data_IF_358448384733
#
_entry.id   IF_358448384733
#
_cell.length_a   1.000
_cell.length_b   1.000
_cell.length_c   1.000
_cell.angle_alpha   90.00
_cell.angle_beta   90.00
_cell.angle_gamma   90.00
#
_symmetry.space_group_name_H-M   'P 1'
#
loop_
_entity.id
_entity.type
_entity.pdbx_description
1 polymer ?
#
# COMPACT_ATOMS: atom_id res chain seq x y z
N UNK A 1 28.25 -50.66 -32.22
CA UNK A 1 27.12 -49.49 -32.75
C UNK A 1 25.98 -49.28 -32.32
N UNK A 2 25.58 -48.39 -31.47
CA UNK A 2 23.99 -48.26 -31.29
C UNK A 2 23.99 -46.60 -31.42
N UNK A 3 23.14 -46.33 -32.38
CA UNK A 3 23.23 -44.87 -31.81
C UNK A 3 22.37 -44.36 -30.71
N UNK A 4 22.92 -43.04 -30.65
CA UNK A 4 22.10 -42.37 -29.33
C UNK A 4 21.32 -41.39 -29.56
N UNK A 5 19.94 -41.95 -28.90
CA UNK A 5 18.50 -40.88 -29.84
C UNK A 5 18.46 -39.34 -28.31
N UNK A 6 18.93 -38.40 -27.84
CA UNK A 6 19.07 -37.29 -27.22
C UNK A 6 17.53 -36.72 -27.17
N UNK A 7 16.53 -36.97 -26.61
CA UNK A 7 15.75 -36.07 -26.84
C UNK A 7 16.06 -34.86 -25.35
N UNK A 8 16.27 -33.86 -26.29
CA UNK A 8 16.14 -32.64 -25.12
C UNK A 8 14.70 -31.56 -25.13
N UNK A 9 14.07 -32.27 -24.28
CA UNK A 9 12.63 -31.66 -23.85
C UNK A 9 13.15 -29.87 -23.22
N UNK A 10 13.10 -29.36 -24.07
CA UNK A 10 12.67 -27.74 -23.99
C UNK A 10 12.23 -27.46 -23.06
N UNK A 11 11.67 -27.39 -21.94
CA UNK A 11 11.09 -26.57 -20.51
C UNK A 11 10.95 -25.11 -20.78
N UNK A 12 10.02 -24.58 -21.46
CA UNK A 12 10.57 -22.95 -21.46
C UNK A 12 9.63 -23.03 -20.32
N UNK A 13 10.29 -22.30 -18.77
CA UNK A 13 10.07 -21.52 -17.80
C UNK A 13 9.69 -20.47 -17.80
N UNK A 14 8.68 -20.24 -18.75
CA UNK A 14 7.91 -18.93 -18.40
C UNK A 14 7.86 -18.33 -17.02
N UNK A 15 8.81 -17.71 -16.84
CA UNK A 15 8.03 -16.63 -15.40
C UNK A 15 7.20 -16.03 -15.85
N UNK A 16 5.73 -16.76 -15.54
CA UNK A 16 4.73 -15.66 -15.53
C UNK A 16 5.02 -15.04 -14.36
N UNK A 17 5.22 -13.30 -13.94
CA UNK A 17 5.58 -12.87 -13.16
C UNK A 17 4.21 -12.76 -12.91
N UNK A 18 3.97 -13.42 -11.51
CA UNK A 18 2.75 -13.35 -10.89
C UNK A 18 2.74 -11.52 -9.84
N UNK A 19 2.00 -10.97 -10.05
CA UNK A 19 1.58 -9.88 -9.30
C UNK A 19 1.40 -10.52 -7.84
N UNK A 20 2.08 -10.45 -6.99
CA UNK A 20 2.10 -10.86 -5.56
C UNK A 20 1.86 -9.57 -5.07
N UNK A 21 0.60 -9.61 -4.12
CA UNK A 21 0.61 -8.95 -3.29
C UNK A 21 1.10 -9.40 -1.64
N UNK A 22 2.87 -9.05 -1.78
CA UNK A 22 3.46 -9.44 -0.67
C UNK A 22 4.00 -8.27 0.08
N UNK A 23 3.93 -8.71 1.73
CA UNK A 23 4.68 -7.64 2.38
C UNK A 23 6.33 -7.55 2.04
N UNK A 24 6.59 -6.31 1.98
CA UNK A 24 8.37 -6.01 1.57
C UNK A 24 9.13 -5.99 2.82
N UNK A 25 8.11 -5.66 3.68
CA UNK A 25 8.73 -5.74 5.25
C UNK A 25 7.52 -6.14 6.18
N UNK A 26 7.84 -6.74 7.45
CA UNK A 26 7.24 -7.06 8.52
C UNK A 26 6.05 -5.86 8.64
N UNK A 27 4.73 -5.84 9.06
CA UNK A 27 3.98 -5.13 9.58
C UNK A 27 4.22 -4.55 11.01
N UNK A 28 4.42 -3.24 11.76
CA UNK A 28 5.10 -2.99 12.77
C UNK A 28 3.92 -2.10 13.71
N UNK A 29 3.74 -2.16 15.13
CA UNK A 29 2.61 -1.20 15.78
C UNK A 29 2.82 -0.13 15.51
N UNK A 30 3.96 0.71 15.04
CA UNK A 30 4.03 2.01 14.29
C UNK A 30 3.41 1.95 12.71
N UNK A 31 3.33 1.17 12.49
CA UNK A 31 2.62 1.29 11.02
C UNK A 31 1.25 1.83 10.68
N UNK A 32 0.67 1.27 12.46
CA UNK A 32 -0.81 1.26 12.27
C UNK A 32 -1.57 3.06 12.48
N UNK A 33 -0.69 3.62 12.85
CA UNK A 33 -0.69 5.35 12.54
C UNK A 33 -0.23 5.99 11.59
N UNK A 34 -0.14 4.80 10.33
CA UNK A 34 0.37 5.50 9.06
C UNK A 34 -0.46 4.79 8.16
N UNK A 35 -0.73 3.76 8.22
CA UNK A 35 -2.30 3.11 7.82
C UNK A 35 -3.40 2.58 7.87
N UNK A 36 -4.09 3.50 8.58
CA UNK A 36 -4.80 4.13 9.66
C UNK A 36 -6.64 3.32 8.69
N UNK A 37 -6.62 3.06 7.48
CA UNK A 37 -7.52 2.72 6.62
C UNK A 37 -8.53 3.90 6.41
N UNK A 38 -7.85 5.13 6.22
CA UNK A 38 -8.51 6.53 6.16
C UNK A 38 -8.47 7.19 4.98
N UNK A 39 -8.93 8.29 4.63
CA UNK A 39 -8.96 8.88 3.55
C UNK A 39 -8.86 10.44 3.80
N UNK A 40 -7.66 10.87 3.41
CA UNK A 40 -7.06 12.62 3.15
C UNK A 40 -8.19 12.85 2.12
N UNK A 41 -8.52 14.40 2.19
CA UNK A 41 -9.54 14.98 1.47
C UNK A 41 -9.16 16.50 0.99
N UNK A 42 -7.79 16.61 1.55
CA UNK A 42 -7.51 17.96 2.05
C UNK A 42 -6.31 18.18 0.12
N UNK A 43 -6.69 18.52 -0.87
CA UNK A 43 -6.35 18.53 -1.93
C UNK A 43 -5.22 19.34 -1.85
N UNK A 44 -4.83 20.82 -1.01
CA UNK A 44 -3.45 21.14 -0.90
C UNK A 44 -3.51 20.98 0.37
N UNK A 45 -3.21 20.01 1.47
CA UNK A 45 -2.61 19.92 2.63
C UNK A 45 -1.70 20.96 2.78
N UNK A 46 -1.45 21.86 3.61
CA UNK A 46 -0.67 22.90 3.39
C UNK A 46 1.11 22.61 4.00
N UNK A 47 1.29 22.85 2.80
CA UNK A 47 2.99 22.35 2.96
C UNK A 47 3.56 23.07 3.82
N UNK A 48 3.55 23.31 4.93
CA UNK A 48 4.30 23.88 5.77
C UNK A 48 5.41 23.10 5.92
N UNK A 49 6.29 23.34 5.43
CA UNK A 49 7.76 22.87 5.50
C UNK A 49 8.01 22.80 7.33
N UNK A 50 7.14 21.54 7.89
CA UNK A 50 7.87 21.73 9.32
C UNK A 50 6.73 20.91 9.92
N UNK A 51 5.26 20.81 9.73
CA UNK A 51 4.35 20.31 10.39
C UNK A 51 3.63 18.45 9.64
N UNK A 52 4.25 18.21 8.53
CA UNK A 52 4.06 17.12 8.38
C UNK A 52 5.42 16.27 9.22
N UNK A 53 5.09 15.86 10.42
CA UNK A 53 5.94 15.18 11.18
C UNK A 53 6.45 14.00 11.19
N UNK A 54 7.45 14.10 9.91
CA UNK A 54 7.84 12.78 9.51
C UNK A 54 6.93 11.68 9.09
N UNK A 55 5.48 11.68 9.39
CA UNK A 55 4.50 10.48 9.23
C UNK A 55 4.60 10.80 7.69
N UNK A 56 4.35 11.47 6.90
CA UNK A 56 4.49 10.71 5.44
C UNK A 56 5.80 10.67 4.59
N UNK A 57 6.54 10.80 4.94
CA UNK A 57 8.21 10.26 5.11
C UNK A 57 8.11 8.98 5.17
N UNK A 58 7.74 8.75 6.36
CA UNK A 58 7.63 7.36 7.00
C UNK A 58 6.45 6.84 6.27
N UNK A 59 5.42 6.76 5.70
CA UNK A 59 4.30 6.26 4.88
C UNK A 59 4.91 5.86 3.48
N UNK A 60 5.31 7.09 3.03
CA UNK A 60 6.34 6.50 1.62
C UNK A 60 7.45 5.22 1.94
N UNK A 61 8.41 5.73 3.04
CA UNK A 61 9.14 4.41 3.24
C UNK A 61 9.10 2.85 3.73
N UNK A 62 7.54 2.86 4.18
CA UNK A 62 6.92 1.94 5.06
C UNK A 62 5.86 0.94 3.91
N UNK A 63 5.46 2.02 3.38
CA UNK A 63 4.30 1.45 2.08
C UNK A 63 4.98 -0.08 1.01
N UNK A 64 4.33 -1.10 1.04
CA UNK A 64 4.87 -1.95 0.38
C UNK A 64 4.34 -1.78 -1.04
N UNK A 65 2.97 -1.23 -1.00
CA UNK A 65 2.76 -0.62 -2.49
C UNK A 65 2.25 1.14 -2.36
N UNK A 66 2.80 1.62 -3.66
CA UNK A 66 2.40 3.08 -3.59
C UNK A 66 1.38 3.12 -5.43
N UNK A 67 0.42 3.76 -5.49
CA UNK A 67 -0.46 3.33 -6.36
C UNK A 67 -1.20 4.59 -6.41
N UNK A 68 -1.54 5.15 -7.82
CA UNK A 68 -2.86 5.59 -7.90
C UNK A 68 -3.84 5.15 -8.46
N UNK A 69 -5.22 5.07 -7.80
CA UNK A 69 -6.61 4.33 -7.88
C UNK A 69 -7.38 5.59 -8.00
N UNK A 70 -8.66 4.32 -8.74
CA UNK A 70 -10.09 4.95 -8.58
C UNK A 70 -10.64 4.05 -7.66
N UNK A 71 -11.96 4.38 -6.87
CA UNK A 71 -12.74 3.45 -6.15
C UNK A 71 -13.76 3.46 -7.01
N UNK A 72 -13.38 2.31 -7.91
CA UNK A 72 -14.69 1.57 -8.90
C UNK A 72 -16.30 1.09 -7.87
N UNK A 73 -16.22 0.43 -6.52
CA UNK A 73 -17.28 0.78 -5.81
C UNK A 73 -16.92 0.38 -4.39
N UNK A 74 -17.74 1.21 -4.16
CA UNK A 74 -17.90 0.81 -2.18
C UNK A 74 -19.47 0.14 -1.53
N UNK A 75 -19.22 -0.94 -0.94
CA UNK A 75 -20.51 -1.40 -0.33
C UNK A 75 -20.09 -1.84 1.22
N UNK A 76 -21.10 -1.47 1.96
CA UNK A 76 -21.41 -1.23 3.44
C UNK A 76 -21.63 -3.15 3.79
N UNK A 77 -20.81 -3.95 4.45
CA UNK A 77 -21.01 -5.34 4.69
C UNK A 77 -21.13 -5.08 5.86
N UNK A 78 -22.46 -5.61 6.88
CA UNK A 78 -22.81 -6.36 8.01
C UNK A 78 -22.14 -7.82 8.67
N UNK A 79 -20.84 -7.56 9.14
CA UNK A 79 -20.11 -8.47 9.43
C UNK A 79 -20.05 -8.51 10.64
N UNK A 80 -20.89 -9.57 11.16
CA UNK A 80 -20.79 -9.97 12.77
C UNK A 80 -21.31 -8.99 13.61
N UNK A 81 -22.14 -8.39 13.00
CA UNK A 81 -22.85 -7.50 13.89
C UNK A 81 -22.10 -6.14 13.91
N UNK A 82 -21.28 -5.96 12.98
CA UNK A 82 -20.54 -4.76 13.17
C UNK A 82 -20.27 -4.64 11.23
N UNK A 83 -20.70 -2.93 11.20
CA UNK A 83 -20.34 -2.47 9.83
C UNK A 83 -19.15 -2.31 9.29
N UNK A 84 -19.01 -2.95 8.27
CA UNK A 84 -17.50 -2.78 7.54
C UNK A 84 -17.78 -2.12 6.09
N UNK A 85 -16.94 -1.02 5.80
CA UNK A 85 -16.82 -0.68 4.29
C UNK A 85 -15.73 -1.92 3.23
N UNK A 86 -16.21 -2.03 2.49
CA UNK A 86 -15.71 -2.87 1.13
C UNK A 86 -15.06 -1.93 0.04
N UNK A 87 -14.18 -1.70 0.01
CA UNK A 87 -13.63 -1.02 -1.14
C UNK A 87 -12.99 -1.58 -2.71
N UNK A 88 -13.81 -1.37 -3.99
CA UNK A 88 -13.15 -2.27 -4.45
C UNK A 88 -12.69 -1.10 -5.64
N UNK A 89 -10.99 -0.83 -5.56
CA UNK A 89 -9.77 0.09 -6.09
C UNK A 89 -9.76 -0.63 -7.57
N UNK A 90 -9.24 -0.10 -8.56
CA UNK A 90 -8.48 -0.20 -9.68
C UNK A 90 -7.69 0.64 -9.89
N UNK A 91 -6.34 -0.08 -9.90
CA UNK A 91 -5.27 0.84 -10.12
C UNK A 91 -5.17 1.20 -11.60
N UNK A 92 -4.71 2.64 -11.58
CA UNK A 92 -4.11 3.31 -12.58
C UNK A 92 -2.50 3.44 -13.35
N UNK A 93 -1.92 3.77 -12.06
CA UNK A 93 -0.12 4.07 -12.31
C UNK A 93 0.08 3.44 -10.54
N UNK A 94 1.30 2.38 -10.86
CA UNK A 94 2.65 2.17 -9.90
C UNK A 94 3.45 2.89 -9.80
N UNK A 95 3.63 3.66 -8.04
CA UNK A 95 4.67 4.56 -8.09
C UNK A 95 5.88 3.80 -7.35
N UNK A 96 5.30 2.65 -6.73
CA UNK A 96 6.20 1.54 -5.44
C UNK A 96 5.54 0.52 -5.68
N UNK A 97 6.52 -0.65 -5.79
CA UNK A 97 5.59 -2.06 -5.69
C UNK A 97 4.99 -2.43 -6.52
N UNK A 98 4.44 -3.74 -6.98
CA UNK A 98 3.42 -4.06 -7.83
C UNK A 98 2.26 -4.77 -7.09
N UNK A 99 1.03 -5.00 -8.16
CA UNK A 99 0.22 -5.86 -7.60
C UNK A 99 -0.75 -6.04 -9.06
N UNK A 100 -1.72 -7.04 -8.31
CA UNK A 100 -2.99 -6.77 -9.26
C UNK A 100 -3.74 -5.54 -9.78
N UNK A 101 -4.34 -5.36 -10.85
CA UNK A 101 -5.16 -4.13 -11.22
C UNK A 101 -5.91 -3.57 -11.00
N UNK A 102 -6.89 -4.32 -10.20
CA UNK A 102 -7.93 -4.36 -8.93
C UNK A 102 -7.56 -4.67 -7.39
N UNK A 103 -7.74 -4.30 -6.31
CA UNK A 103 -7.55 -4.12 -4.88
C UNK A 103 -8.41 -4.17 -4.08
N UNK A 104 -8.84 -4.91 -3.13
CA UNK A 104 -10.18 -4.72 -2.50
C UNK A 104 -9.18 -4.45 -1.00
N UNK A 105 -9.97 -3.10 -0.51
CA UNK A 105 -9.76 -2.80 0.80
C UNK A 105 -10.89 -2.78 1.47
N UNK A 106 -10.43 -2.71 3.03
CA UNK A 106 -11.58 -2.78 3.98
C UNK A 106 -11.17 -1.71 4.93
N UNK A 107 -12.66 -1.43 5.30
CA UNK A 107 -12.34 -0.99 6.96
C UNK A 107 -13.77 -1.11 7.96
N UNK A 108 -13.32 -1.27 9.13
CA UNK A 108 -14.58 -1.81 9.85
C UNK A 108 -14.44 -0.29 10.94
N UNK A 109 -15.73 -1.02 11.43
CA UNK A 109 -16.38 0.20 12.34
C UNK A 109 -15.63 0.99 13.83
N UNK A 110 -14.90 -0.52 14.01
CA UNK A 110 -13.90 0.03 15.12
C UNK A 110 -12.42 0.80 14.74
N UNK A 111 -12.20 0.88 13.11
CA UNK A 111 -10.94 1.34 13.08
C UNK A 111 -11.37 2.65 12.76
N UNK A 112 -9.76 3.29 12.65
CA UNK A 112 -9.93 5.41 12.82
C UNK A 112 -10.50 5.81 11.68
N UNK A 113 -9.93 4.51 10.67
CA UNK A 113 -10.47 5.80 9.15
C UNK A 113 -11.72 5.12 8.52
N UNK A 114 -12.50 4.33 9.43
CA UNK A 114 -13.84 4.08 9.28
C UNK A 114 -14.98 5.26 9.31
N UNK A 115 -14.81 6.28 10.02
CA UNK A 115 -15.52 7.71 9.84
C UNK A 115 -15.14 8.62 8.59
N UNK A 116 -13.91 8.40 8.09
CA UNK A 116 -13.46 9.16 6.99
C UNK A 116 -13.69 8.43 5.33
N UNK A 117 -14.19 7.36 5.89
CA UNK A 117 -14.98 6.78 4.73
C UNK A 117 -16.29 7.12 4.66
N UNK A 118 -17.30 6.81 5.83
CA UNK A 118 -18.52 6.69 5.97
C UNK A 118 -18.87 8.58 5.53
N UNK A 119 -18.26 9.46 6.23
CA UNK A 119 -18.90 10.58 5.43
C UNK A 119 -18.17 11.55 4.42
N UNK A 120 -17.68 10.32 3.22
CA UNK A 120 -17.08 11.53 1.93
C UNK A 120 -17.35 10.00 0.58
N UNK A 121 -18.00 9.14 0.78
CA UNK A 121 -18.21 7.84 0.13
C UNK A 121 -18.55 8.59 -1.11
N UNK A 122 -19.42 9.46 -1.23
CA UNK A 122 -19.38 10.45 -2.38
C UNK A 122 -18.28 10.75 -3.19
N UNK A 123 -17.58 11.77 -2.19
CA UNK A 123 -16.23 12.04 -2.78
C UNK A 123 -15.40 10.70 -3.33
N UNK A 124 -15.06 9.48 -2.25
CA UNK A 124 -14.20 8.54 -2.75
C UNK A 124 -14.55 8.17 -4.27
N UNK A 125 -16.08 7.99 -4.58
CA UNK A 125 -16.39 7.00 -5.57
C UNK A 125 -16.19 8.27 -6.74
N UNK A 126 -15.85 9.44 -6.66
CA UNK A 126 -15.43 10.36 -7.98
C UNK A 126 -14.27 10.95 -8.00
N UNK A 127 -13.38 10.93 -7.09
CA UNK A 127 -12.27 11.33 -7.05
C UNK A 127 -11.16 10.29 -7.04
N UNK A 128 -9.94 10.08 -8.16
CA UNK A 128 -8.55 9.84 -8.01
C UNK A 128 -8.10 9.78 -6.65
N UNK A 129 -7.14 8.75 -6.24
CA UNK A 129 -5.98 9.20 -5.08
C UNK A 129 -5.07 8.42 -5.03
N UNK A 130 -3.90 8.60 -4.43
CA UNK A 130 -2.92 8.05 -4.10
C UNK A 130 -3.13 7.39 -2.92
N UNK A 131 -3.27 6.25 -3.35
CA UNK A 131 -3.28 4.24 -2.01
C UNK A 131 -1.63 4.46 -1.62
N UNK A 132 -1.20 4.26 -0.29
CA UNK A 132 -0.34 3.40 0.14
C UNK A 132 -0.91 2.45 1.03
N UNK A 133 -0.16 1.70 0.93
CA UNK A 133 -0.47 0.35 1.21
C UNK A 133 0.46 -0.64 1.67
N UNK A 134 0.01 -1.03 3.03
CA UNK A 134 1.10 -2.40 4.17
C UNK A 134 0.30 -3.52 3.82
N UNK A 135 0.47 -4.63 3.69
CA UNK A 135 0.75 -5.92 3.91
C UNK A 135 0.95 -6.56 5.31
N UNK A 136 -0.08 -6.77 6.25
CA UNK A 136 -0.04 -7.83 7.06
C UNK A 136 -0.25 -8.97 6.76
N UNK A 137 1.07 -9.92 6.90
CA UNK A 137 0.66 -11.19 6.68
C UNK A 137 0.01 -11.97 8.23
N UNK A 138 -0.76 -12.28 8.26
CA UNK A 138 -1.43 -13.01 9.11
C UNK A 138 -1.34 -14.73 8.53
N UNK A 139 -1.34 -15.78 9.66
CA UNK A 139 -1.19 -16.68 9.80
C UNK A 139 -2.39 -17.39 10.24
N UNK A 140 -3.71 -17.00 9.87
CA UNK A 140 -4.46 -17.74 10.02
C UNK A 140 -5.04 -17.02 8.89
N UNK A 141 -4.69 -16.59 7.98
CA UNK A 141 -5.76 -15.68 6.84
C UNK A 141 -4.55 -16.46 5.74
N UNK A 142 -4.96 -16.87 4.18
CA UNK A 142 -4.62 -17.32 3.27
C UNK A 142 -3.86 -15.98 2.75
N UNK A 143 -4.60 -14.83 2.89
CA UNK A 143 -4.11 -13.47 2.08
C UNK A 143 -3.65 -12.56 3.28
N UNK A 144 -2.60 -12.05 2.98
CA UNK A 144 -2.79 -10.84 3.43
C UNK A 144 -3.37 -9.60 3.78
N UNK A 145 -3.66 -8.80 4.70
CA UNK A 145 -4.34 -7.98 5.16
C UNK A 145 -3.67 -6.91 4.94
N UNK A 146 -4.64 -5.74 4.04
CA UNK A 146 -4.05 -4.66 3.85
C UNK A 146 -4.54 -3.56 4.57
N UNK A 147 -3.51 -2.66 5.11
CA UNK A 147 -3.99 -1.64 5.93
C UNK A 147 -3.38 -0.71 5.09
N UNK A 148 -4.33 0.47 5.14
CA UNK A 148 -4.29 1.18 3.81
C UNK A 148 -4.54 3.02 4.40
N UNK A 149 -4.06 4.06 3.51
CA UNK A 149 -4.01 5.32 3.58
C UNK A 149 -4.30 5.97 2.49
N UNK A 150 -5.19 6.64 2.22
CA UNK A 150 -5.67 7.08 0.85
C UNK A 150 -5.19 8.87 0.95
N UNK A 151 -4.45 9.58 0.41
CA UNK A 151 -3.97 10.32 -0.37
C UNK A 151 -4.97 11.49 -1.17
N UNK A 152 -5.04 12.75 -1.75
CA UNK A 152 -5.78 12.89 -2.91
C UNK A 152 -4.43 12.76 -3.84
N UNK A 153 -4.84 12.27 -5.30
CA UNK A 153 -3.83 12.43 -6.60
C UNK A 153 -3.57 13.91 -6.86
N UNK A 154 -2.98 14.82 -6.32
CA UNK A 154 -2.58 15.97 -6.53
C UNK A 154 -0.99 16.01 -6.97
N UNK A 155 -0.52 17.17 -7.70
CA UNK A 155 0.76 17.55 -8.12
C UNK A 155 1.67 17.31 -6.65
N UNK A 156 1.36 18.00 -6.04
CA UNK A 156 2.31 18.12 -4.41
C UNK A 156 2.23 16.97 -3.83
N UNK A 157 1.17 15.87 -4.20
CA UNK A 157 1.57 14.72 -3.17
C UNK A 157 2.12 13.91 -4.45
N UNK A 158 2.37 13.95 -4.70
CA UNK A 158 2.94 13.18 -6.55
C UNK A 158 4.37 13.68 -6.19
N UNK A 159 5.01 14.99 -6.32
CA UNK A 159 5.84 15.78 -6.17
C UNK A 159 7.00 15.10 -4.77
N UNK A 160 6.65 15.37 -3.71
CA UNK A 160 6.61 14.52 -2.42
C UNK A 160 6.87 12.99 -2.25
N UNK A 161 6.14 12.09 -3.10
CA UNK A 161 6.73 11.24 -3.21
C UNK A 161 7.47 10.41 -3.70
N UNK A 162 7.73 11.11 -4.69
CA UNK A 162 9.18 11.00 -5.77
C UNK A 162 10.01 11.56 -5.10
N UNK A 163 10.01 12.67 -4.34
CA UNK A 163 11.12 13.35 -3.70
C UNK A 163 11.63 11.93 -2.51
N UNK A 164 10.58 11.32 -1.38
CA UNK A 164 11.19 10.71 -0.73
C UNK A 164 11.37 9.16 -1.93
N UNK A 165 11.04 8.25 -2.38
CA UNK A 165 11.58 7.10 -3.20
C UNK A 165 12.93 7.47 -3.99
N UNK A 166 13.03 8.94 -4.34
CA UNK A 166 14.63 9.04 -4.86
C UNK A 166 15.36 9.20 -3.48
N UNK A 167 15.27 9.08 -2.56
CA UNK A 167 15.91 9.80 -1.14
C UNK A 167 15.62 8.51 -0.34
N UNK A 168 15.37 7.28 -0.26
CA UNK A 168 14.94 6.79 1.20
C UNK A 168 15.35 6.93 2.41
N UNK A 169 14.83 7.21 3.12
CA UNK A 169 14.87 7.54 4.83
C UNK A 169 15.97 7.47 4.82
N UNK A 170 17.22 7.74 6.17
CA UNK A 170 18.50 7.28 6.44
C UNK A 170 18.09 6.77 7.64
N UNK A 171 17.37 5.75 7.57
CA UNK A 171 17.57 4.63 9.09
C UNK A 171 18.51 4.91 9.62
N UNK A 172 18.37 5.97 11.08
CA UNK A 172 19.28 6.57 12.28
C UNK A 172 19.49 5.25 13.19
N UNK A 173 19.69 4.27 12.97
CA UNK A 173 19.62 3.24 13.62
C UNK A 173 20.98 1.86 13.48
N UNK A 174 22.06 2.48 12.35
CA UNK A 174 23.11 1.59 12.06
C UNK A 174 24.56 2.85 12.73
N UNK A 175 24.22 2.84 13.87
CA UNK A 175 25.57 3.25 14.29
C UNK A 175 26.39 2.31 14.54
N UNK A 176 27.37 1.45 14.10
CA UNK A 176 27.93 0.29 14.61
C UNK A 176 28.93 1.11 14.61
N UNK A 177 29.55 1.23 16.02
CA UNK A 177 30.59 1.30 17.30
C UNK A 177 31.65 -0.02 16.46
N UNK A 178 32.24 0.72 16.28
CA UNK A 178 33.80 -0.15 15.75
C UNK A 178 34.86 -0.35 17.31
N UNK A 179 34.73 -1.38 17.42
CA UNK A 179 35.85 -1.51 18.93
C UNK A 179 36.89 -1.94 17.87
N UNK A 180 37.71 -0.74 17.60
CA UNK A 180 39.08 -1.62 17.40
C UNK A 180 40.07 -2.40 18.28
N UNK A 181 40.45 -3.36 17.75
CA UNK A 181 41.32 -4.33 18.86
C UNK A 181 42.75 -4.07 19.46
#
# INVERSE_FOLDING_TARGET
>A
MRVLIAAIICWGVGCAGASSNAPTTDYQASDASLFDNAVDLVEAPVIVEGEWSGAFERRVGRADLIVVVRVESLSSDLVKRRSAYRLTVRVEEWLKGSSSKEIVLRVRDDEPGHQSVRVNEDRILHNPFVAFIKWEASPELPEPTAHWHFSPDSGAVRDKIQFFLRRPARDSHTEVEVVEP
#
